data_IF_087134613712
#
_entry.id   IF_087134613712
#
_cell.length_a   1.000
_cell.length_b   1.000
_cell.length_c   1.000
_cell.angle_alpha   90.00
_cell.angle_beta   90.00
_cell.angle_gamma   90.00
#
_symmetry.space_group_name_H-M   'P 1'
#
loop_
_entity.id
_entity.type
_entity.pdbx_description
1 polymer ?
#
# COMPACT_ATOMS: atom_id res chain seq x y z
N UNK A 1 21.66 -0.45 11.71
CA UNK A 1 20.89 -1.72 11.76
C UNK A 1 19.93 -2.07 12.88
N UNK A 2 20.46 -1.96 14.00
CA UNK A 2 20.19 -2.53 15.29
C UNK A 2 18.95 -1.20 15.68
N UNK A 3 19.27 -0.40 15.54
CA UNK A 3 18.07 0.77 15.45
C UNK A 3 16.73 0.36 14.44
N UNK A 4 16.84 0.05 13.80
CA UNK A 4 16.01 -0.75 12.65
C UNK A 4 15.09 -2.11 13.54
N UNK A 5 15.99 -2.76 13.59
CA UNK A 5 15.37 -4.04 14.62
C UNK A 5 14.49 -3.91 15.40
N UNK A 6 15.20 -2.83 16.83
CA UNK A 6 14.25 -2.55 17.90
C UNK A 6 13.40 -1.76 17.35
N UNK A 7 13.16 -0.97 16.81
CA UNK A 7 12.05 -0.18 16.03
C UNK A 7 10.81 -1.70 15.88
N UNK A 8 10.93 -2.37 14.94
CA UNK A 8 10.31 -3.69 14.46
C UNK A 8 9.59 -4.23 15.88
N UNK A 9 10.82 -4.35 16.69
CA UNK A 9 10.28 -4.88 18.51
C UNK A 9 9.37 -4.44 18.74
N UNK A 10 9.60 -3.22 19.31
CA UNK A 10 8.98 -1.92 19.66
C UNK A 10 7.12 -1.86 19.10
N UNK A 11 7.53 -2.08 18.07
CA UNK A 11 5.81 -1.96 17.18
C UNK A 11 5.15 -3.44 17.35
N UNK A 12 5.91 -4.36 17.50
CA UNK A 12 5.94 -6.07 17.44
C UNK A 12 5.19 -5.57 19.16
N UNK A 13 5.48 -5.59 20.31
CA UNK A 13 5.23 -5.30 21.16
C UNK A 13 3.79 -4.69 21.62
N UNK A 14 3.65 -3.65 20.84
CA UNK A 14 2.35 -2.73 21.01
C UNK A 14 1.05 -3.47 20.03
N UNK A 15 1.55 -4.54 19.36
CA UNK A 15 0.40 -5.49 18.35
C UNK A 15 0.16 -4.38 17.54
N UNK A 16 1.55 -4.03 16.82
CA UNK A 16 0.71 -3.13 15.42
C UNK A 16 1.10 -3.92 14.13
N UNK A 17 -0.27 -4.24 13.38
CA UNK A 17 -0.60 -5.11 12.69
C UNK A 17 -0.23 -4.85 11.40
N UNK A 18 0.16 -3.78 11.07
CA UNK A 18 0.57 -2.95 9.24
C UNK A 18 1.73 -1.94 9.42
N UNK A 19 3.05 -2.46 8.93
CA UNK A 19 4.07 -1.71 8.72
C UNK A 19 4.27 -1.41 7.42
N UNK A 20 4.67 0.04 7.35
CA UNK A 20 5.37 0.98 6.13
C UNK A 20 6.38 0.86 6.36
N UNK A 21 7.38 0.28 5.51
CA UNK A 21 8.68 0.54 5.46
C UNK A 21 9.38 1.19 3.43
N UNK A 22 9.20 2.20 3.88
CA UNK A 22 9.85 3.53 3.06
C UNK A 22 11.37 3.32 3.02
N UNK A 23 11.79 2.50 3.17
CA UNK A 23 13.33 2.48 2.98
C UNK A 23 13.83 1.53 1.62
N UNK A 24 14.82 1.71 1.93
CA UNK A 24 15.83 0.40 0.65
C UNK A 24 16.93 0.26 0.95
N UNK A 25 17.57 -0.65 1.08
CA UNK A 25 18.94 -0.93 1.04
C UNK A 25 19.95 -2.62 0.52
N UNK A 26 20.99 -2.74 0.87
CA UNK A 26 21.60 -4.14 0.35
C UNK A 26 20.52 -5.07 1.72
N UNK A 27 21.40 -6.82 1.18
CA UNK A 27 20.46 -8.00 2.27
C UNK A 27 21.39 -7.04 3.26
N UNK A 28 20.32 -7.68 4.28
CA UNK A 28 21.01 -8.13 5.62
C UNK A 28 20.13 -8.98 6.40
N UNK A 29 21.21 -10.30 7.04
CA UNK A 29 20.48 -11.10 7.53
C UNK A 29 19.49 -11.20 9.05
N UNK A 30 20.37 -10.19 9.77
CA UNK A 30 19.96 -9.93 10.91
C UNK A 30 18.72 -9.15 10.81
N UNK A 31 18.38 -8.05 9.88
CA UNK A 31 16.89 -7.19 9.23
C UNK A 31 15.79 -8.45 9.10
N UNK A 32 16.66 -9.49 8.00
CA UNK A 32 15.71 -10.33 7.68
C UNK A 32 14.90 -11.54 8.43
N UNK A 33 16.06 -11.97 9.04
CA UNK A 33 15.04 -12.38 10.87
C UNK A 33 14.46 -11.45 11.50
N UNK A 34 14.91 -10.46 11.55
CA UNK A 34 13.37 -9.56 12.15
C UNK A 34 12.11 -9.33 11.68
N UNK A 35 12.54 -9.23 10.21
CA UNK A 35 11.07 -9.40 9.63
C UNK A 35 11.06 -10.40 10.07
N UNK A 36 11.21 -11.67 9.66
CA UNK A 36 10.55 -13.22 9.59
C UNK A 36 9.58 -13.11 10.96
N UNK A 37 10.54 -12.78 12.26
CA UNK A 37 9.92 -12.92 13.47
C UNK A 37 9.07 -11.74 13.90
N UNK A 38 8.79 -10.62 13.29
CA UNK A 38 7.33 -10.05 12.79
C UNK A 38 6.35 -10.47 11.88
N UNK A 39 6.58 -11.14 11.21
CA UNK A 39 5.83 -11.50 10.16
C UNK A 39 5.08 -12.93 10.86
N UNK A 40 5.67 -13.92 12.16
CA UNK A 40 5.33 -15.09 12.46
C UNK A 40 4.69 -14.47 13.61
N UNK A 41 4.65 -13.28 13.99
CA UNK A 41 3.16 -12.34 14.99
C UNK A 41 2.20 -11.60 14.64
N UNK A 42 1.95 -11.78 12.92
CA UNK A 42 0.86 -11.91 12.52
C UNK A 42 1.48 -10.31 11.83
N UNK A 43 2.51 -9.66 11.99
CA UNK A 43 2.81 -8.31 11.17
C UNK A 43 2.92 -8.64 9.74
N UNK A 44 2.39 -7.82 9.00
CA UNK A 44 2.00 -7.15 7.65
C UNK A 44 3.12 -6.35 7.58
N UNK A 45 4.20 -6.58 6.60
CA UNK A 45 5.24 -5.26 6.34
C UNK A 45 5.36 -5.10 4.79
N UNK A 46 4.56 -3.86 4.68
CA UNK A 46 4.74 -3.23 3.13
C UNK A 46 6.50 -2.65 2.75
N UNK A 47 7.02 -2.58 1.70
CA UNK A 47 8.48 -2.00 1.52
C UNK A 47 8.33 -1.43 0.31
N UNK A 48 8.86 -0.33 -0.02
CA UNK A 48 9.31 0.26 -1.13
C UNK A 48 10.64 -0.75 -1.89
N UNK A 49 9.61 -0.64 -3.68
CA UNK A 49 10.88 -1.49 -4.76
C UNK A 49 12.18 -0.71 -4.14
N UNK A 50 12.30 -0.17 -4.21
CA UNK A 50 13.92 0.86 -4.69
C UNK A 50 14.03 1.71 -5.80
N UNK A 51 14.62 2.71 -5.72
CA UNK A 51 14.73 3.88 -7.04
C UNK A 51 16.33 3.77 -7.65
N UNK A 52 16.67 2.83 -7.66
CA UNK A 52 18.04 2.64 -8.73
C UNK A 52 18.14 2.12 -9.86
N UNK A 53 16.53 2.15 -10.41
CA UNK A 53 16.55 1.67 -12.39
C UNK A 53 15.88 0.38 -12.34
N UNK A 54 15.43 -0.30 -13.43
CA UNK A 54 15.15 -1.38 -13.90
C UNK A 54 16.01 -2.53 -13.78
N UNK A 55 17.50 -2.49 -13.73
CA UNK A 55 18.14 -3.06 -13.98
C UNK A 55 19.04 -3.75 -12.57
N UNK A 56 18.75 -2.40 -11.61
CA UNK A 56 19.20 -2.74 -10.00
C UNK A 56 19.21 -4.13 -9.33
N UNK A 57 19.60 -4.48 -8.69
CA UNK A 57 19.71 -5.49 -7.87
C UNK A 57 18.80 -5.31 -6.83
N UNK A 58 17.48 -6.50 -6.72
CA UNK A 58 17.11 -6.12 -5.70
C UNK A 58 17.21 -5.58 -4.36
N UNK A 59 16.07 -4.45 -3.47
CA UNK A 59 16.14 -3.84 -2.68
C UNK A 59 15.33 -4.15 -1.44
N UNK A 60 16.12 -4.66 -0.73
CA UNK A 60 15.37 -5.12 0.44
C UNK A 60 15.28 -3.86 1.87
N UNK A 61 14.12 -3.64 2.44
CA UNK A 61 13.62 -5.25 3.05
C UNK A 61 12.56 -5.88 1.73
N UNK A 62 11.81 -4.85 0.89
CA UNK A 62 11.32 -5.40 -0.24
C UNK A 62 11.14 -6.88 -1.17
N UNK A 63 12.26 -7.38 -1.22
CA UNK A 63 12.93 -8.34 -1.82
C UNK A 63 12.67 -9.71 -0.68
N UNK A 64 12.39 -9.87 0.65
CA UNK A 64 12.56 -11.02 1.68
C UNK A 64 11.49 -11.42 1.25
N UNK A 65 10.97 -12.80 1.72
CA UNK A 65 9.72 -13.50 1.86
C UNK A 65 8.83 -12.93 2.56
N UNK A 66 7.76 -12.62 2.05
CA UNK A 66 6.18 -12.49 3.21
C UNK A 66 6.03 -11.13 3.18
N UNK A 67 7.21 -10.58 2.21
CA UNK A 67 7.34 -8.50 2.53
C UNK A 67 6.35 -8.25 1.12
N UNK A 68 5.56 -7.40 1.21
CA UNK A 68 4.62 -6.96 -0.08
C UNK A 68 5.15 -5.79 -0.57
N UNK A 69 6.19 -6.16 -1.61
CA UNK A 69 6.85 -5.09 -2.71
C UNK A 69 5.97 -4.42 -3.34
N UNK A 70 6.22 -2.83 -3.16
CA UNK A 70 5.23 -2.26 -3.89
C UNK A 70 6.29 -0.84 -4.86
N UNK A 71 5.90 -1.05 -6.08
CA UNK A 71 6.24 0.23 -7.33
C UNK A 71 5.48 1.07 -7.52
N UNK A 72 5.79 1.91 -7.86
CA UNK A 72 5.62 3.38 -8.33
C UNK A 72 4.94 3.34 -9.75
N UNK A 73 4.16 3.96 -9.96
CA UNK A 73 2.91 4.82 -11.26
C UNK A 73 2.66 6.12 -11.28
N UNK A 74 2.74 7.03 -12.71
CA UNK A 74 2.46 7.85 -12.50
C UNK A 74 0.73 7.55 -13.47
N UNK A 75 -0.08 9.42 -13.46
CA UNK A 75 -1.10 9.78 -13.59
C UNK A 75 -1.20 8.51 -15.27
N UNK A 76 -0.48 8.51 -16.02
CA UNK A 76 -1.04 7.85 -16.71
C UNK A 76 -0.51 5.79 -16.74
N UNK A 77 -0.17 5.91 -15.46
CA UNK A 77 -0.02 3.94 -14.99
C UNK A 77 1.49 3.75 -15.86
N UNK A 78 2.16 4.64 -16.28
CA UNK A 78 3.34 4.40 -16.81
C UNK A 78 4.66 3.97 -15.19
N UNK A 79 5.35 3.24 -15.25
CA UNK A 79 6.12 2.16 -14.08
C UNK A 79 7.21 3.88 -14.07
N UNK A 80 7.62 4.31 -12.44
CA UNK A 80 8.27 5.21 -12.22
C UNK A 80 10.00 4.89 -13.29
N UNK A 81 10.53 5.56 -14.22
CA UNK A 81 11.46 5.42 -14.32
C UNK A 81 12.72 5.02 -13.83
N UNK A 82 12.61 5.30 -12.76
CA UNK A 82 13.78 5.03 -11.76
C UNK A 82 13.29 4.31 -10.78
N UNK A 83 11.92 3.56 -10.93
CA UNK A 83 11.86 1.97 -9.99
C UNK A 83 12.51 0.73 -10.01
N UNK A 84 13.02 0.24 -9.02
CA UNK A 84 13.72 -1.40 -9.24
C UNK A 84 12.90 -1.91 -9.66
N UNK A 85 13.33 -3.25 -10.74
CA UNK A 85 12.12 -4.07 -10.78
C UNK A 85 12.78 -5.44 -10.50
N UNK A 86 11.77 -6.67 -10.74
CA UNK A 86 12.28 -7.55 -10.02
C UNK A 86 11.12 -8.62 -9.73
N UNK A 87 11.54 -10.13 -9.62
CA UNK A 87 10.28 -11.08 -9.35
C UNK A 87 9.61 -10.87 -8.08
N UNK A 88 10.19 -9.91 -7.08
CA UNK A 88 9.72 -9.89 -5.58
C UNK A 88 8.72 -8.88 -5.81
N UNK A 89 8.70 -8.09 -7.11
CA UNK A 89 7.47 -6.71 -7.30
C UNK A 89 5.85 -7.72 -7.27
N UNK A 90 5.52 -7.21 -5.90
CA UNK A 90 4.36 -7.72 -5.72
C UNK A 90 2.73 -6.61 -6.34
N UNK A 91 3.04 -4.87 -6.07
CA UNK A 91 2.03 -4.36 -6.04
C UNK A 91 2.74 -3.36 -6.75
N UNK A 92 1.46 -2.41 -7.74
CA UNK A 92 1.56 -0.77 -8.03
C UNK A 92 0.60 0.25 -7.10
N UNK A 93 1.60 1.28 -7.32
CA UNK A 93 0.24 2.25 -6.65
C UNK A 93 0.99 3.51 -6.94
N UNK A 94 0.42 4.65 -7.31
CA UNK A 94 0.85 6.09 -7.51
C UNK A 94 1.95 6.73 -6.70
N UNK A 95 3.14 7.15 -7.27
CA UNK A 95 4.45 7.72 -6.61
C UNK A 95 4.96 8.47 -7.49
N UNK A 96 4.55 8.89 -8.32
CA UNK A 96 5.23 9.58 -9.52
C UNK A 96 4.03 11.11 -9.40
N UNK A 97 4.89 12.35 -8.97
CA UNK A 97 5.08 13.69 -8.95
C UNK A 97 3.45 14.01 -8.10
N UNK A 98 4.16 13.45 -6.87
CA UNK A 98 2.62 13.39 -5.69
C UNK A 98 3.21 14.90 -5.03
N UNK A 99 2.12 15.02 -4.63
CA UNK A 99 2.01 16.54 -3.60
C UNK A 99 2.19 16.41 -2.73
N UNK A 100 3.17 16.47 -1.93
CA UNK A 100 2.97 16.44 0.00
C UNK A 100 3.55 17.72 0.46
N UNK A 101 3.30 17.45 1.59
CA UNK A 101 3.52 18.15 2.81
C UNK A 101 5.44 18.42 2.89
N UNK A 102 5.80 19.51 2.59
CA UNK A 102 6.91 20.24 2.87
C UNK A 102 7.24 20.64 4.10
N UNK A 103 8.84 20.27 4.90
CA UNK A 103 9.37 21.43 5.89
C UNK A 103 8.92 22.62 5.45
N UNK A 104 8.55 23.22 7.33
CA UNK A 104 8.42 24.88 6.64
C UNK A 104 6.65 25.47 6.56
N UNK A 105 6.02 24.35 6.03
CA UNK A 105 4.41 24.47 5.41
C UNK A 105 4.64 24.74 4.39
N UNK A 106 3.32 24.77 3.72
CA UNK A 106 2.98 24.18 2.42
C UNK A 106 3.05 22.70 1.43
N UNK A 107 3.76 22.84 0.45
CA UNK A 107 3.98 21.35 -0.30
C UNK A 107 4.98 21.41 -1.54
N UNK A 108 5.48 19.98 -1.46
CA UNK A 108 6.38 20.10 -2.70
C UNK A 108 6.01 18.81 -3.93
N UNK A 109 6.62 18.86 -5.37
CA UNK A 109 6.24 17.63 -5.42
C UNK A 109 6.92 16.68 -5.23
N UNK A 110 7.02 15.48 -5.48
CA UNK A 110 7.88 14.23 -5.18
C UNK A 110 7.67 13.20 -5.98
N UNK A 111 8.42 12.22 -6.04
CA UNK A 111 8.80 10.89 -6.84
C UNK A 111 9.42 9.90 -6.41
N UNK A 112 9.12 8.62 -6.06
CA UNK A 112 9.25 7.54 -5.77
C UNK A 112 8.60 6.39 -5.18
N UNK A 113 9.07 5.05 -5.34
CA UNK A 113 8.44 4.36 -4.58
C UNK A 113 8.06 4.54 -3.18
N UNK A 114 8.75 4.59 -2.14
CA UNK A 114 9.05 5.35 -1.04
C UNK A 114 6.89 6.45 -0.78
N UNK A 115 6.76 6.71 -1.50
CA UNK A 115 5.47 7.51 -1.98
C UNK A 115 5.00 6.67 -2.51
N UNK A 116 4.71 5.34 -3.23
CA UNK A 116 3.48 4.40 -3.00
C UNK A 116 3.29 3.95 -2.11
N UNK A 117 4.24 3.32 -1.38
CA UNK A 117 4.14 2.69 -0.15
C UNK A 117 2.76 3.03 0.74
N UNK A 118 2.60 3.90 0.81
CA UNK A 118 1.48 4.58 2.40
C UNK A 118 -0.05 4.32 1.54
N UNK A 119 0.02 4.51 0.22
CA UNK A 119 -1.49 4.01 -0.35
C UNK A 119 -1.72 2.31 0.16
N UNK A 120 -0.65 1.64 -0.41
CA UNK A 120 -0.69 0.01 0.19
C UNK A 120 -1.10 0.12 1.31
N UNK A 121 -0.28 0.58 2.07
CA UNK A 121 -0.51 0.38 3.68
C UNK A 121 -1.54 1.18 3.89
N UNK A 122 -2.05 1.92 3.53
CA UNK A 122 -3.62 2.26 3.90
C UNK A 122 -4.68 1.43 3.62
N UNK A 123 -4.90 1.27 2.48
CA UNK A 123 -5.55 -0.21 2.03
C UNK A 123 -5.51 -1.08 3.00
N UNK A 124 -3.89 -1.67 3.49
CA UNK A 124 -4.18 -3.19 4.43
C UNK A 124 -4.51 -2.60 5.57
N UNK A 125 -4.73 -1.04 6.25
CA UNK A 125 -5.24 -1.03 6.93
C UNK A 125 -6.18 -0.64 7.60
N UNK A 126 -7.65 -0.41 6.36
CA UNK A 126 -8.62 -0.62 6.64
C UNK A 126 -9.50 -1.90 6.55
N UNK A 127 -8.58 -2.73 5.50
CA UNK A 127 -8.83 -3.88 5.54
C UNK A 127 -8.93 -5.00 7.05
N UNK A 128 -7.73 -4.32 7.76
CA UNK A 128 -7.55 -4.77 9.41
C UNK A 128 -8.89 -4.45 9.84
N UNK A 129 -9.36 -3.25 9.94
CA UNK A 129 -10.30 -2.45 10.74
C UNK A 129 -11.43 -3.19 10.49
N UNK A 130 -12.01 -3.75 8.95
CA UNK A 130 -13.24 -4.08 8.41
C UNK A 130 -13.57 -5.16 9.55
N UNK A 131 -12.97 -5.84 9.97
CA UNK A 131 -13.47 -7.01 10.73
C UNK A 131 -13.63 -8.28 9.93
N UNK A 132 -12.45 -7.83 8.76
CA UNK A 132 -12.63 -9.53 8.49
C UNK A 132 -11.27 -10.24 8.29
N UNK A 133 -10.58 -10.03 9.74
CA UNK A 133 -9.89 -10.66 10.72
C UNK A 133 -8.39 -11.71 9.49
N UNK A 134 -8.69 -10.89 8.76
CA UNK A 134 -7.30 -11.81 7.49
C UNK A 134 -6.33 -11.45 8.04
N UNK A 135 -5.36 -13.10 8.02
CA UNK A 135 -4.05 -13.32 8.39
C UNK A 135 -3.28 -12.53 7.25
N UNK A 136 -2.11 -12.37 7.61
CA UNK A 136 -1.16 -11.30 6.55
C UNK A 136 -1.01 -12.16 5.22
N UNK A 137 -1.42 -13.40 5.06
CA UNK A 137 -1.08 -13.85 3.44
C UNK A 137 -2.44 -13.93 2.95
N UNK A 138 -4.12 -13.46 3.80
CA UNK A 138 -5.44 -13.77 2.98
C UNK A 138 -5.26 -12.04 2.99
N UNK A 139 -4.50 -11.30 3.69
CA UNK A 139 -4.82 -10.39 3.52
C UNK A 139 -3.86 -9.43 1.85
N UNK A 140 -2.68 -10.58 2.05
CA UNK A 140 -1.95 -9.92 0.55
C UNK A 140 -2.71 -10.50 -0.80
N UNK A 141 -3.27 -11.26 -0.22
CA UNK A 141 -4.03 -12.29 -1.69
C UNK A 141 -5.47 -11.55 -1.97
N UNK A 142 -6.13 -10.52 -1.10
CA UNK A 142 -7.10 -10.11 -0.89
C UNK A 142 -6.55 -8.64 -1.80
N UNK A 143 -5.27 -7.91 -1.20
CA UNK A 143 -4.77 -6.86 -2.24
C UNK A 143 -4.45 -7.27 -3.50
N UNK A 144 -3.74 -8.26 -3.95
CA UNK A 144 -3.69 -8.27 -5.36
C UNK A 144 -4.43 -8.99 -5.78
N UNK A 145 -5.31 -9.64 -5.78
CA UNK A 145 -6.87 -10.00 -6.57
C UNK A 145 -7.70 -8.96 -6.88
N UNK A 146 -7.51 -7.58 -6.19
CA UNK A 146 -8.03 -6.09 -6.48
C UNK A 146 -7.31 -5.13 -7.32
N UNK A 147 -6.55 -5.68 -7.68
CA UNK A 147 -5.59 -4.52 -8.86
C UNK A 147 -5.94 -4.82 -10.47
N UNK A 148 -5.68 -3.81 -11.24
CA UNK A 148 -5.97 -3.26 -12.47
C UNK A 148 -4.70 -4.00 -12.77
N UNK A 149 -4.65 -4.80 -14.20
CA UNK A 149 -3.62 -5.60 -14.54
C UNK A 149 -2.84 -4.77 -15.61
N UNK A 150 -1.29 -4.56 -15.47
CA UNK A 150 -0.74 -3.53 -16.14
C UNK A 150 0.81 -4.10 -16.73
N UNK A 151 0.78 -3.93 -18.03
CA UNK A 151 2.17 -4.24 -19.06
C UNK A 151 1.83 -5.83 -19.32
N UNK A 152 2.59 -6.69 -18.83
CA UNK A 152 2.75 -7.74 -19.55
C UNK A 152 1.28 -8.81 -18.50
N UNK A 153 0.11 -9.43 -19.32
CA UNK A 153 -1.02 -10.09 -19.09
C UNK A 153 -0.19 -10.47 -17.25
N UNK A 154 -1.19 -10.85 -16.65
CA UNK A 154 -1.03 -11.16 -15.34
C UNK A 154 0.35 -10.96 -14.37
N UNK A 155 1.15 -11.45 -13.46
CA UNK A 155 1.88 -10.77 -12.70
C UNK A 155 3.07 -10.56 -13.14
N UNK A 156 4.02 -9.50 -13.26
CA UNK A 156 5.53 -9.18 -14.14
C UNK A 156 5.94 -8.54 -12.91
N UNK A 157 7.43 -8.33 -13.45
CA UNK A 157 8.37 -7.85 -12.91
C UNK A 157 8.55 -6.50 -12.67
N UNK A 158 8.13 -5.53 -13.47
CA UNK A 158 7.28 -4.29 -13.16
C UNK A 158 6.39 -3.72 -12.74
N UNK A 159 5.31 -4.57 -12.82
CA UNK A 159 3.89 -4.24 -11.78
C UNK A 159 3.65 -4.88 -11.24
N UNK A 160 3.79 -5.85 -11.05
CA UNK A 160 3.72 -7.15 -9.61
C UNK A 160 2.16 -7.78 -10.56
N UNK A 161 1.36 -7.82 -10.01
CA UNK A 161 -0.25 -8.07 -10.01
C UNK A 161 -0.89 -7.11 -10.60
N UNK A 162 -0.59 -5.69 -10.32
CA UNK A 162 -0.55 -4.72 -11.04
C UNK A 162 -1.11 -3.46 -10.11
N UNK A 163 -1.95 -2.60 -10.58
CA UNK A 163 -1.80 -0.98 -10.06
C UNK A 163 -3.72 -1.53 -8.90
N UNK A 164 -3.63 -1.23 -7.76
CA UNK A 164 -4.15 -1.70 -6.23
C UNK A 164 -5.45 -1.05 -6.90
N UNK A 165 -6.93 -1.13 -6.72
CA UNK A 165 -8.02 -0.41 -7.02
C UNK A 165 -8.96 -0.17 -5.48
N UNK A 166 -8.45 0.14 -4.76
CA UNK A 166 -8.50 0.48 -2.95
C UNK A 166 -10.54 0.54 -3.38
N UNK A 167 -10.74 1.11 -4.08
CA UNK A 167 -12.41 1.30 -4.30
C UNK A 167 -13.08 -0.10 -4.73
N UNK A 168 -12.66 -1.14 -4.37
CA UNK A 168 -13.02 -2.42 -4.70
C UNK A 168 -13.15 -3.03 -3.62
N UNK A 169 -11.77 -2.61 -2.49
CA UNK A 169 -12.14 -2.97 -0.83
C UNK A 169 -12.90 -2.73 -0.22
N UNK A 170 -13.42 -1.58 -0.27
CA UNK A 170 -14.43 -0.88 0.17
C UNK A 170 -16.02 -1.08 -0.01
N UNK A 171 -16.74 -1.99 -0.02
CA UNK A 171 -17.72 -2.47 -0.76
C UNK A 171 -18.61 -1.17 -0.47
N UNK A 172 -18.88 -0.03 -1.29
CA UNK A 172 -20.09 1.15 -1.01
C UNK A 172 -21.46 0.63 -0.51
N UNK A 173 -21.52 0.72 1.55
CA UNK A 173 -22.34 0.18 1.49
C UNK A 173 -23.45 1.07 1.06
N UNK A 174 -24.12 1.37 -0.26
CA UNK A 174 -25.40 2.57 -0.77
C UNK A 174 -26.15 2.56 0.44
N UNK A 175 -26.51 2.75 1.44
CA UNK A 175 -27.27 3.51 2.37
C UNK A 175 -28.35 4.33 1.76
N UNK A 176 -28.65 3.76 0.45
CA UNK A 176 -30.54 5.03 0.10
C UNK A 176 -31.65 4.28 1.04
N UNK A 177 -30.80 5.03 2.03
CA UNK A 177 -32.12 5.26 3.27
C UNK A 177 -32.87 5.95 2.05
N UNK A 178 -34.35 5.10 2.10
CA UNK A 178 -35.62 6.18 1.17
C UNK A 178 -36.11 7.43 2.27
N UNK A 179 -35.14 8.47 1.37
CA UNK A 179 -36.56 9.89 2.08
C UNK A 179 -37.57 9.59 1.92
N UNK A 180 -38.29 9.40 2.86
CA UNK A 180 -39.88 9.39 3.03
C UNK A 180 -39.83 11.01 2.30
N UNK A 181 -40.70 10.86 1.07
CA UNK A 181 -41.28 12.52 0.88
C UNK A 181 -42.49 12.14 2.14
N UNK A 182 -42.18 12.96 2.92
CA UNK A 182 -43.00 13.79 3.96
C UNK A 182 -43.93 14.54 3.19
N UNK A 183 -45.15 14.68 2.39
CA UNK A 183 -46.10 15.68 1.87
C UNK A 183 -46.96 16.11 2.90
N UNK A 184 -45.91 17.64 3.16
CA UNK A 184 -46.26 19.02 3.59
C UNK A 184 -47.04 19.59 2.48
N UNK A 185 -48.62 19.26 2.54
CA UNK A 185 -49.00 20.30 1.68
C UNK A 185 -49.55 21.53 2.87
N UNK A 186 -48.59 22.44 1.86
CA UNK A 186 -48.92 23.77 2.21
C UNK A 186 -50.42 24.33 1.56
N UNK A 187 -51.70 24.46 2.05
CA UNK A 187 -52.50 25.06 1.48
C UNK A 187 -52.72 26.61 2.05
N UNK A 188 -51.73 27.33 0.80
CA UNK A 188 -51.95 28.67 0.72
C UNK A 188 -53.82 29.31 0.57
N UNK A 189 -54.87 29.54 1.47
CA UNK A 189 -55.35 30.81 1.28
C UNK A 189 -54.85 32.31 1.37
N UNK A 190 -55.40 32.64 0.43
CA UNK A 190 -55.08 34.38 -0.12
C UNK A 190 -56.34 34.83 -0.04
N UNK A 191 -56.67 36.05 0.77
CA UNK A 191 -57.63 36.55 1.01
C UNK A 191 -58.20 37.50 -0.15
#
# INVERSE_FOLDING_TARGET
MTTLVMALEALAERNVRVVNMSLSGPPNEVLKQAIASAQEKGMIIIAAAGNNGAGADPSYPAAYPGVIAVTAVDRKRDVYRRATQGEYIDLAAPGVDLWVAAPGGGGTTKSGTSYAVPFISAAAAVLQASGTNLNPDGLQATLESNTMDLGKPGRDKTYGYGLLQAAKLCPMQTNETPVAQSGLGFSAKVP
#
